data_IF_552947833217
#
_entry.id   IF_552947833217
#
_cell.length_a   1.000
_cell.length_b   1.000
_cell.length_c   1.000
_cell.angle_alpha   90.00
_cell.angle_beta   90.00
_cell.angle_gamma   90.00
#
_symmetry.space_group_name_H-M   'P 1'
#
loop_
_entity.id
_entity.type
_entity.pdbx_description
1 polymer ?
#
# COMPACT_ATOMS: atom_id res chain seq x y z
N UNK A 1 12.75 8.07 28.95
CA UNK A 1 13.82 8.59 27.68
C UNK A 1 13.55 7.54 26.63
N UNK A 2 13.38 7.45 24.97
CA UNK A 2 13.21 6.37 24.18
C UNK A 2 14.08 6.34 23.75
N UNK A 3 14.97 5.19 23.36
CA UNK A 3 16.04 4.99 22.34
C UNK A 3 15.74 3.85 21.34
N UNK A 4 16.67 3.97 20.16
CA UNK A 4 16.24 3.00 18.95
C UNK A 4 17.72 2.66 19.41
N UNK A 5 17.91 0.96 18.82
CA UNK A 5 19.12 0.63 18.64
C UNK A 5 18.59 -0.33 17.02
N UNK A 6 19.63 -0.94 16.91
CA UNK A 6 19.90 -2.06 15.89
C UNK A 6 19.69 -2.56 16.45
N UNK A 7 19.00 -3.94 15.10
CA UNK A 7 18.63 -5.27 16.07
C UNK A 7 19.75 -6.12 17.01
N UNK A 8 20.99 -6.04 16.43
CA UNK A 8 22.30 -6.70 17.54
C UNK A 8 22.20 -6.21 18.76
N UNK A 9 21.86 -4.23 18.73
CA UNK A 9 22.44 -4.15 19.84
C UNK A 9 21.02 -3.78 20.65
N UNK A 10 19.83 -3.79 19.96
CA UNK A 10 18.57 -3.94 20.40
C UNK A 10 18.39 -5.31 21.80
N UNK A 11 18.52 -5.97 20.60
CA UNK A 11 18.17 -7.35 21.68
C UNK A 11 19.52 -7.65 23.41
N UNK A 12 20.53 -6.72 23.03
CA UNK A 12 21.84 -6.58 24.06
C UNK A 12 21.10 -5.61 25.01
N UNK A 13 20.47 -4.50 24.63
CA UNK A 13 20.12 -3.37 25.60
C UNK A 13 18.65 -3.76 26.10
N UNK A 14 17.59 -4.80 25.59
CA UNK A 14 16.79 -5.25 26.12
C UNK A 14 17.08 -6.32 27.49
N UNK A 15 18.05 -7.20 27.25
CA UNK A 15 18.44 -8.25 28.34
C UNK A 15 19.12 -7.38 29.13
N UNK A 16 19.83 -6.37 29.05
CA UNK A 16 20.52 -5.74 30.22
C UNK A 16 18.76 -4.57 30.85
N UNK A 17 18.15 -4.17 30.24
CA UNK A 17 16.61 -3.63 30.59
C UNK A 17 16.12 -4.72 32.03
N UNK A 18 16.17 -6.27 30.92
CA UNK A 18 15.30 -6.69 31.94
C UNK A 18 16.18 -7.06 32.94
N UNK A 19 17.42 -7.11 33.12
CA UNK A 19 18.46 -7.74 33.92
C UNK A 19 18.13 -6.90 35.17
N UNK A 20 17.93 -5.11 34.90
CA UNK A 20 18.24 -4.17 35.63
C UNK A 20 16.65 -3.54 35.77
N UNK A 21 15.25 -4.13 35.89
CA UNK A 21 14.28 -3.19 35.58
C UNK A 21 14.35 -2.20 36.41
N UNK A 22 14.84 -1.57 37.40
CA UNK A 22 14.22 -0.59 38.41
C UNK A 22 15.70 0.30 38.05
N UNK A 23 16.46 0.24 37.51
CA UNK A 23 17.37 1.44 36.87
C UNK A 23 17.14 1.95 35.55
N UNK A 24 16.22 0.79 34.69
CA UNK A 24 15.69 1.15 33.64
C UNK A 24 14.37 1.28 33.41
N UNK A 25 13.77 1.76 34.44
CA UNK A 25 12.20 1.87 34.73
C UNK A 25 11.66 2.79 33.81
N UNK A 26 12.50 4.04 33.38
CA UNK A 26 12.07 5.48 32.74
C UNK A 26 12.93 5.21 31.18
N UNK A 27 13.19 3.91 31.27
CA UNK A 27 14.01 3.79 29.66
C UNK A 27 13.01 2.66 28.19
N UNK A 28 12.62 3.38 27.73
CA UNK A 28 11.50 2.69 26.44
C UNK A 28 12.61 2.34 24.81
N UNK A 29 13.19 1.23 25.32
CA UNK A 29 14.13 0.57 24.20
C UNK A 29 13.36 -0.15 23.09
N UNK A 30 13.77 0.30 21.83
CA UNK A 30 12.98 -0.16 20.44
C UNK A 30 13.60 -0.02 19.71
N UNK A 31 13.22 -1.39 18.47
CA UNK A 31 14.18 -1.50 17.43
C UNK A 31 14.38 -0.18 16.47
N UNK A 32 14.98 -0.24 15.67
CA UNK A 32 15.22 1.49 15.08
C UNK A 32 14.30 0.84 13.64
N UNK A 33 13.96 1.96 13.33
CA UNK A 33 12.51 1.20 12.22
C UNK A 33 13.28 1.21 10.74
N UNK A 34 14.40 1.49 10.68
CA UNK A 34 15.22 0.76 9.56
C UNK A 34 15.77 -0.94 9.60
N UNK A 35 16.01 -1.28 10.42
CA UNK A 35 15.69 -2.65 10.68
C UNK A 35 14.43 -3.73 10.20
N UNK A 36 13.26 -2.60 11.08
CA UNK A 36 11.88 -2.76 10.67
C UNK A 36 11.50 -3.15 9.71
N UNK A 37 11.94 -2.31 8.71
CA UNK A 37 11.34 -2.41 7.35
C UNK A 37 12.16 -2.99 6.49
N UNK A 38 13.51 -3.30 6.59
CA UNK A 38 14.01 -4.38 5.84
C UNK A 38 13.75 -5.49 6.46
N UNK A 39 13.67 -5.72 7.57
CA UNK A 39 12.74 -7.19 7.85
C UNK A 39 11.62 -7.55 7.18
N UNK A 40 10.44 -6.16 7.16
CA UNK A 40 8.96 -6.22 6.61
C UNK A 40 9.02 -6.74 5.23
N UNK A 41 10.23 -6.19 4.71
CA UNK A 41 10.64 -6.59 2.99
C UNK A 41 10.94 -7.70 2.59
N UNK A 42 11.94 -8.49 4.15
CA UNK A 42 11.84 -9.91 3.87
C UNK A 42 10.94 -10.87 4.04
N UNK A 43 10.61 -10.51 4.83
CA UNK A 43 9.25 -11.29 5.21
C UNK A 43 7.94 -11.05 3.73
N UNK A 44 7.95 -9.72 3.10
CA UNK A 44 7.20 -10.00 2.06
C UNK A 44 7.86 -10.34 1.03
N UNK A 45 8.52 -10.25 0.33
CA UNK A 45 9.82 -11.24 -0.54
C UNK A 45 9.54 -12.27 -0.29
N UNK A 46 9.54 -13.11 1.06
CA UNK A 46 9.64 -14.19 1.09
C UNK A 46 8.08 -14.98 0.95
N UNK A 47 7.12 -14.21 1.43
CA UNK A 47 5.64 -14.78 1.33
C UNK A 47 5.18 -14.49 -0.18
N UNK A 48 5.46 -13.86 -0.76
CA UNK A 48 5.38 -13.85 -2.09
C UNK A 48 6.68 -14.53 -3.50
N UNK A 49 7.05 -15.58 -2.39
CA UNK A 49 8.07 -15.85 -3.40
C UNK A 49 7.88 -17.36 -4.03
N UNK A 50 8.27 -17.32 -5.77
CA UNK A 50 7.74 -18.68 -6.66
C UNK A 50 5.92 -17.64 -6.96
N UNK A 51 5.33 -16.65 -6.79
CA UNK A 51 4.47 -16.35 -7.24
C UNK A 51 4.42 -15.71 -8.65
N UNK A 52 5.86 -15.26 -9.49
CA UNK A 52 5.49 -14.52 -10.31
C UNK A 52 6.24 -13.43 -10.34
N UNK A 53 6.42 -12.71 -9.15
CA UNK A 53 6.44 -11.63 -8.59
C UNK A 53 8.06 -11.09 -8.97
N UNK A 54 8.86 -12.34 -8.97
CA UNK A 54 10.75 -11.83 -9.15
C UNK A 54 10.63 -11.77 -10.89
N UNK A 55 9.70 -12.50 -11.76
CA UNK A 55 9.24 -13.05 -13.37
C UNK A 55 9.57 -11.41 -13.83
N UNK A 56 7.94 -11.14 -13.20
CA UNK A 56 7.23 -9.97 -13.91
C UNK A 56 8.60 -8.62 -13.01
N UNK A 57 9.21 -8.50 -12.32
CA UNK A 57 10.18 -7.58 -12.26
C UNK A 57 11.55 -7.56 -13.23
N UNK A 58 11.74 -9.22 -13.36
CA UNK A 58 13.23 -9.29 -14.05
C UNK A 58 12.71 -8.95 -15.55
N UNK A 59 11.60 -9.76 -16.15
CA UNK A 59 10.81 -9.62 -17.37
C UNK A 59 10.17 -8.45 -18.55
N UNK A 60 10.02 -7.61 -17.21
CA UNK A 60 9.34 -6.23 -17.63
C UNK A 60 10.66 -5.25 -17.70
N UNK A 61 11.54 -6.02 -17.53
CA UNK A 61 12.83 -5.40 -17.57
C UNK A 61 13.14 -3.92 -16.48
N UNK A 62 12.42 -4.14 -15.85
CA UNK A 62 12.80 -2.87 -14.63
C UNK A 62 13.47 -2.95 -13.45
N UNK A 63 14.08 -4.25 -13.24
CA UNK A 63 15.39 -4.69 -12.53
C UNK A 63 15.69 -5.84 -12.83
N UNK A 64 17.34 -5.90 -12.82
CA UNK A 64 18.24 -7.14 -13.15
C UNK A 64 17.86 -8.10 -12.25
N UNK A 65 18.14 -9.24 -12.69
CA UNK A 65 18.14 -10.95 -11.64
C UNK A 65 18.67 -10.30 -10.22
N UNK A 66 20.04 -9.93 -10.57
CA UNK A 66 20.73 -9.86 -8.96
C UNK A 66 20.54 -8.89 -8.20
N UNK A 67 19.44 -7.48 -8.79
CA UNK A 67 19.10 -6.41 -7.77
C UNK A 67 17.84 -7.29 -7.11
N UNK A 68 17.22 -8.26 -8.01
CA UNK A 68 15.82 -8.76 -7.80
C UNK A 68 16.03 -9.69 -6.59
N UNK A 69 17.38 -10.53 -6.55
CA UNK A 69 17.71 -11.24 -5.58
C UNK A 69 17.92 -10.60 -3.92
N UNK A 70 18.43 -9.94 -4.50
CA UNK A 70 18.89 -8.74 -3.22
C UNK A 70 17.75 -8.11 -2.20
N UNK A 71 16.98 -7.71 -3.20
CA UNK A 71 15.71 -6.86 -2.74
C UNK A 71 14.32 -7.77 -2.27
N UNK A 72 14.09 -8.81 -2.99
CA UNK A 72 13.34 -9.87 -2.24
C UNK A 72 14.08 -10.63 -1.19
N UNK A 73 15.22 -10.55 -0.93
CA UNK A 73 15.58 -10.98 0.76
C UNK A 73 15.91 -9.73 1.75
N UNK A 74 15.06 -8.52 1.78
CA UNK A 74 15.04 -7.23 2.21
C UNK A 74 16.46 -6.98 2.55
N UNK A 75 17.37 -6.68 1.69
CA UNK A 75 18.37 -6.12 1.70
C UNK A 75 18.91 -4.88 1.27
N UNK A 76 17.70 -4.09 0.36
CA UNK A 76 17.71 -3.37 0.24
C UNK A 76 16.95 -2.33 0.00
N UNK A 77 16.68 -1.80 1.18
CA UNK A 77 14.89 -1.06 1.27
C UNK A 77 15.08 0.32 0.07
N UNK A 78 15.42 1.05 -0.06
CA UNK A 78 15.09 2.13 -1.32
C UNK A 78 14.81 1.79 -2.18
N UNK A 79 15.44 0.40 -3.04
CA UNK A 79 15.40 -0.64 -3.92
C UNK A 79 13.98 -1.63 -3.84
N UNK A 80 14.18 -1.63 -2.46
CA UNK A 80 13.00 -3.02 -2.84
C UNK A 80 11.50 -2.36 -2.54
N UNK A 81 11.69 -1.01 -1.56
CA UNK A 81 10.22 -0.18 -1.68
C UNK A 81 9.78 0.06 -2.69
N UNK A 82 10.41 0.26 -3.77
CA UNK A 82 10.11 0.94 -4.84
C UNK A 82 9.86 0.05 -6.17
N UNK A 83 10.34 -1.45 -5.99
CA UNK A 83 9.92 -2.41 -6.71
C UNK A 83 8.98 -2.82 -6.42
N UNK A 84 8.26 -3.27 -4.66
CA UNK A 84 7.32 -3.85 -4.20
C UNK A 84 5.90 -2.41 -4.75
N UNK A 85 6.33 -1.12 -4.47
CA UNK A 85 5.23 0.17 -5.10
C UNK A 85 4.68 0.31 -6.60
N UNK A 86 5.99 -0.26 -7.38
CA UNK A 86 5.35 -0.57 -9.20
C UNK A 86 4.91 -1.52 -9.46
N UNK A 87 4.94 -2.26 -8.57
CA UNK A 87 4.16 -3.39 -8.60
C UNK A 87 3.06 -3.56 -8.66
N UNK A 88 2.43 -3.13 -7.28
CA UNK A 88 1.25 -2.79 -6.65
C UNK A 88 0.63 -1.44 -7.31
N UNK A 89 1.51 -0.49 -7.82
CA UNK A 89 0.54 0.15 -8.62
C UNK A 89 0.46 -0.33 -10.03
N UNK A 90 1.19 -1.44 -10.57
CA UNK A 90 0.97 -2.17 -11.59
C UNK A 90 -0.79 -3.20 -11.48
N UNK A 91 -1.02 -3.54 -10.29
CA UNK A 91 -1.27 -4.52 -10.01
C UNK A 91 -3.28 -4.01 -9.78
N UNK A 92 -3.22 -2.60 -9.28
CA UNK A 92 -4.29 -1.82 -8.86
C UNK A 92 -4.74 -1.37 -10.02
N UNK A 93 -3.65 -0.84 -11.24
CA UNK A 93 -4.22 -0.15 -12.59
C UNK A 93 -4.92 -1.59 -13.35
N UNK A 94 -4.82 -2.70 -13.14
CA UNK A 94 -5.04 -3.87 -13.49
C UNK A 94 -6.54 -4.23 -13.26
N UNK A 95 -6.57 -3.83 -11.62
CA UNK A 95 -7.93 -3.84 -10.70
C UNK A 95 -9.11 -3.03 -11.21
N UNK A 96 -8.40 -2.46 -11.11
CA UNK A 96 -9.15 -0.62 -11.53
C UNK A 96 -9.74 -0.93 -12.96
N UNK A 97 -9.27 -1.37 -14.09
CA UNK A 97 -9.75 -1.87 -15.32
C UNK A 97 -10.74 -2.87 -15.20
N UNK A 98 -10.36 -3.95 -13.89
CA UNK A 98 -11.32 -4.95 -14.14
C UNK A 98 -12.70 -4.11 -13.34
N UNK A 99 -12.54 -3.47 -12.92
CA UNK A 99 -13.56 -2.69 -11.70
C UNK A 99 -14.61 -2.11 -12.81
N UNK A 100 -13.98 -1.31 -13.86
CA UNK A 100 -14.57 -0.25 -14.61
C UNK A 100 -15.32 -1.00 -15.63
N UNK A 101 -14.60 -2.35 -16.07
CA UNK A 101 -15.44 -3.34 -16.71
C UNK A 101 -16.69 -3.88 -15.93
N UNK A 102 -16.76 -4.49 -14.79
CA UNK A 102 -17.72 -4.98 -13.73
C UNK A 102 -18.90 -3.56 -13.57
N UNK A 103 -18.43 -2.60 -13.61
CA UNK A 103 -19.76 -1.09 -13.27
C UNK A 103 -20.38 -1.19 -14.55
N UNK A 104 -19.92 -1.27 -15.80
CA UNK A 104 -20.32 -1.02 -17.11
C UNK A 104 -20.82 -2.67 -17.30
N UNK A 105 -20.72 -3.70 -17.28
CA UNK A 105 -21.12 -4.70 -17.30
C UNK A 105 -22.98 -5.49 -16.08
N UNK A 106 -22.55 -4.25 -15.76
CA UNK A 106 -24.45 -4.37 -14.69
C UNK A 106 -23.88 -4.90 -13.71
N UNK A 107 -22.66 -5.18 -13.13
CA UNK A 107 -22.36 -5.38 -11.63
C UNK A 107 -23.35 -5.47 -10.89
N UNK A 108 -23.83 -4.89 -10.48
CA UNK A 108 -25.38 -4.82 -9.83
C UNK A 108 -26.62 -4.32 -10.87
N UNK A 109 -27.54 -5.30 -11.47
CA UNK A 109 -28.75 -5.10 -11.63
C UNK A 109 -29.37 -4.23 -10.78
N UNK A 110 -30.01 -2.72 -10.88
CA UNK A 110 -30.35 -1.81 -10.89
C UNK A 110 -29.41 -0.55 -9.72
N UNK A 111 -28.51 0.31 -10.43
CA UNK A 111 -28.66 1.46 -10.19
C UNK A 111 -28.43 2.66 -11.14
N UNK A 112 -29.07 3.36 -11.65
CA UNK A 112 -29.48 4.71 -12.58
C UNK A 112 -28.45 5.86 -11.75
N UNK A 113 -27.08 5.18 -11.49
CA UNK A 113 -26.23 6.55 -11.84
C UNK A 113 -24.76 5.89 -12.29
N UNK A 114 -24.70 5.83 -13.83
CA UNK A 114 -23.52 5.27 -13.92
C UNK A 114 -22.18 6.01 -13.90
N UNK A 115 -21.76 5.86 -12.73
CA UNK A 115 -20.53 6.91 -12.03
C UNK A 115 -19.24 6.69 -13.39
N UNK A 116 -19.30 7.57 -14.26
CA UNK A 116 -18.56 7.20 -15.24
C UNK A 116 -16.74 7.65 -14.97
N UNK A 117 -15.66 7.20 -15.42
CA UNK A 117 -14.42 8.14 -15.12
C UNK A 117 -14.28 9.41 -15.80
N UNK A 118 -15.33 9.68 -16.66
CA UNK A 118 -15.11 11.33 -16.95
C UNK A 118 -15.71 12.07 -16.31
N UNK A 119 -17.17 11.79 -15.20
CA UNK A 119 -17.69 12.39 -14.61
C UNK A 119 -16.91 12.21 -13.21
N UNK A 120 -16.51 11.55 -12.77
CA UNK A 120 -15.34 11.72 -11.68
C UNK A 120 -14.54 12.79 -11.79
N UNK A 121 -13.83 12.99 -12.42
CA UNK A 121 -12.81 13.64 -14.06
C UNK A 121 -13.25 14.99 -13.51
N UNK A 122 -14.34 14.82 -13.92
CA UNK A 122 -14.88 16.75 -14.29
C UNK A 122 -15.59 17.34 -12.72
N UNK A 123 -16.12 15.89 -11.89
CA UNK A 123 -16.12 16.64 -10.74
C UNK A 123 -15.09 17.34 -10.10
N UNK A 124 -13.97 16.34 -10.25
CA UNK A 124 -13.00 16.86 -9.61
C UNK A 124 -11.84 18.04 -9.76
N UNK A 125 -12.47 18.29 -11.18
CA UNK A 125 -12.41 19.60 -12.32
C UNK A 125 -12.72 20.63 -11.55
N UNK A 126 -14.09 20.48 -12.25
CA UNK A 126 -15.05 21.63 -11.12
C UNK A 126 -14.79 21.99 -9.52
N UNK A 127 -14.37 21.23 -9.21
CA UNK A 127 -13.78 21.68 -7.62
C UNK A 127 -12.71 22.31 -7.24
N UNK A 128 -11.60 21.78 -8.11
CA UNK A 128 -10.37 22.66 -8.31
C UNK A 128 -10.30 24.11 -8.99
N UNK A 129 -11.71 23.97 -9.79
CA UNK A 129 -12.37 25.20 -10.39
C UNK A 129 -12.70 26.22 -8.88
N UNK A 130 -13.27 25.85 -8.53
CA UNK A 130 -14.27 25.99 -7.29
C UNK A 130 -13.04 26.54 -6.16
N UNK A 131 -12.24 25.95 -6.01
CA UNK A 131 -11.22 26.04 -5.21
C UNK A 131 -10.17 27.47 -5.84
N UNK A 132 -9.56 27.43 -7.17
CA UNK A 132 -9.31 28.43 -7.36
C UNK A 132 -10.06 29.85 -7.57
N UNK A 133 -10.97 29.74 -7.86
CA UNK A 133 -12.26 30.97 -7.96
C UNK A 133 -12.45 31.24 -6.23
N UNK A 134 -12.31 30.82 -5.10
CA UNK A 134 -12.62 31.09 -3.71
C UNK A 134 -14.13 30.52 -4.09
N UNK A 135 -15.21 30.05 -4.74
CA UNK A 135 -16.61 30.78 -4.67
C UNK A 135 -17.10 28.90 -4.52
N UNK A 136 -18.26 28.72 -4.10
CA UNK A 136 -18.82 27.88 -3.80
C UNK A 136 -18.03 26.35 -3.28
N UNK A 137 -16.81 26.73 -2.76
CA UNK A 137 -16.04 25.60 -2.25
C UNK A 137 -16.57 24.44 -1.28
N UNK A 138 -17.21 25.02 -0.25
CA UNK A 138 -18.27 23.48 0.56
C UNK A 138 -18.85 22.74 -0.21
N UNK A 139 -19.60 23.30 -0.75
CA UNK A 139 -20.95 22.70 -1.80
C UNK A 139 -20.49 21.91 -3.12
N UNK A 140 -18.90 22.13 -3.64
CA UNK A 140 -18.31 21.69 -4.44
C UNK A 140 -17.34 20.57 -4.04
N UNK A 141 -16.82 20.94 -2.90
CA UNK A 141 -16.42 19.89 -1.95
C UNK A 141 -17.38 18.99 -1.56
N UNK A 142 -18.79 19.09 -0.98
CA UNK A 142 -19.79 17.79 -0.40
C UNK A 142 -20.08 17.12 -1.98
N UNK A 143 -20.39 17.82 -2.63
CA UNK A 143 -20.24 16.72 -4.32
C UNK A 143 -19.66 16.25 -4.72
N UNK A 144 -18.20 16.21 -4.57
CA UNK A 144 -17.51 15.41 -4.89
C UNK A 144 -16.63 14.52 -3.84
N UNK A 145 -16.94 14.74 -2.60
CA UNK A 145 -16.78 14.01 -1.40
C UNK A 145 -18.08 12.86 -1.75
N UNK A 146 -18.90 13.20 -1.74
CA UNK A 146 -20.88 12.47 -1.94
C UNK A 146 -19.87 11.35 -3.31
N UNK A 147 -19.51 12.09 -4.22
CA UNK A 147 -19.19 11.05 -5.22
C UNK A 147 -18.06 10.19 -5.56
N UNK A 148 -17.14 10.33 -4.30
CA UNK A 148 -15.72 9.52 -4.24
C UNK A 148 -16.43 8.56 -3.51
N UNK A 149 -16.90 8.67 -2.53
CA UNK A 149 -17.56 7.86 -1.32
C UNK A 149 -18.39 6.84 -2.22
N UNK A 150 -19.51 7.33 -3.01
CA UNK A 150 -20.28 5.75 -3.64
C UNK A 150 -19.37 4.92 -4.64
N UNK A 151 -18.50 5.56 -5.15
CA UNK A 151 -17.15 5.00 -5.85
C UNK A 151 -16.45 4.04 -5.64
N UNK A 152 -15.67 4.78 -3.68
CA UNK A 152 -15.04 3.39 -3.06
C UNK A 152 -15.90 2.81 -2.41
N UNK A 153 -17.61 2.88 -2.05
CA UNK A 153 -18.19 1.40 -1.96
C UNK A 153 -18.11 0.65 -3.09
N UNK A 154 -18.13 1.19 -4.26
CA UNK A 154 -18.79 0.13 -5.36
C UNK A 154 -17.60 -0.55 -5.48
N UNK A 155 -16.09 0.13 -5.39
CA UNK A 155 -15.24 -0.59 -5.62
C UNK A 155 -14.74 -1.17 -4.22
N UNK A 156 -15.58 -1.68 -3.49
CA UNK A 156 -15.08 -2.62 -1.78
C UNK A 156 -16.59 -3.25 -2.42
N UNK A 157 -17.73 -3.68 -3.18
CA UNK A 157 -18.58 -4.74 -3.61
C UNK A 157 -17.74 -4.89 -4.78
N UNK A 158 -17.12 -4.63 -5.34
CA UNK A 158 -16.38 -5.05 -6.67
C UNK A 158 -15.14 -5.99 -5.85
N UNK A 159 -14.43 -5.80 -5.01
CA UNK A 159 -13.11 -6.49 -4.42
C UNK A 159 -14.13 -7.57 -3.69
N UNK A 160 -14.72 -7.39 -3.01
CA UNK A 160 -15.05 -8.54 -2.29
C UNK A 160 -16.23 -9.37 -3.07
N UNK A 161 -16.41 -9.18 -3.76
CA UNK A 161 -17.18 -10.34 -4.88
C UNK A 161 -15.89 -10.92 -5.56
N UNK A 162 -14.54 -10.06 -5.76
CA UNK A 162 -13.55 -10.89 -6.95
C UNK A 162 -12.91 -11.66 -5.86
N UNK A 163 -12.62 -11.31 -4.53
CA UNK A 163 -11.90 -12.51 -3.44
C UNK A 163 -12.81 -13.53 -3.04
N UNK A 164 -14.14 -13.54 -3.06
CA UNK A 164 -14.88 -14.40 -3.14
C UNK A 164 -14.67 -15.57 -4.29
N UNK A 165 -14.77 -15.12 -5.41
CA UNK A 165 -14.80 -15.98 -6.60
C UNK A 165 -13.31 -16.34 -7.32
N UNK A 166 -12.61 -15.65 -6.54
CA UNK A 166 -11.11 -15.77 -7.52
C UNK A 166 -9.62 -16.00 -6.15
N UNK A 167 -9.24 -16.98 -5.67
CA UNK A 167 -8.11 -17.08 -4.76
C UNK A 167 -6.78 -16.49 -5.20
N UNK A 168 -7.27 -16.22 -6.43
CA UNK A 168 -5.74 -15.32 -7.28
C UNK A 168 -5.84 -13.96 -7.17
N UNK A 169 -7.17 -13.72 -7.27
CA UNK A 169 -7.41 -12.58 -6.92
C UNK A 169 -7.17 -11.72 -5.67
N UNK A 170 -7.47 -12.85 -4.63
CA UNK A 170 -7.27 -12.48 -3.15
C UNK A 170 -6.52 -12.72 -2.76
N UNK A 171 -5.36 -13.33 -2.98
CA UNK A 171 -3.49 -13.37 -3.03
C UNK A 171 -3.02 -12.01 -3.19
N UNK A 172 -3.48 -11.83 -5.18
CA UNK A 172 -2.71 -10.19 -5.08
C UNK A 172 -3.50 -9.04 -4.55
N UNK A 173 -5.30 -8.87 -4.14
CA UNK A 173 -5.72 -8.12 -3.44
C UNK A 173 -4.55 -7.66 -1.91
N UNK A 174 -4.18 -8.94 -1.31
CA UNK A 174 -4.02 -9.30 0.15
C UNK A 174 -2.49 -8.31 0.00
N UNK A 175 -1.76 -8.60 -0.91
CA UNK A 175 -0.10 -8.39 -1.82
C UNK A 175 -0.85 -6.43 -1.82
N UNK A 176 -1.50 -6.65 -2.25
CA UNK A 176 -1.72 -4.70 -2.38
C UNK A 176 -1.78 -4.34 -1.46
N UNK A 177 -2.81 -4.59 -0.49
CA UNK A 177 -3.13 -4.02 0.98
C UNK A 177 -1.72 -4.22 2.17
N UNK A 178 -0.84 -5.06 1.77
CA UNK A 178 0.54 -5.07 2.80
C UNK A 178 1.10 -4.07 1.92
N UNK A 179 1.47 -4.20 0.60
CA UNK A 179 2.48 -3.10 0.06
C UNK A 179 1.91 -1.32 0.65
N UNK A 180 0.47 -1.15 0.71
CA UNK A 180 -0.02 0.22 0.53
C UNK A 180 0.42 0.57 1.99
N UNK A 181 0.43 -0.57 3.27
CA UNK A 181 1.53 0.07 4.31
C UNK A 181 2.78 0.43 4.69
N UNK A 182 3.82 -0.16 3.24
CA UNK A 182 4.84 0.98 3.17
C UNK A 182 4.75 1.97 3.10
N UNK A 183 4.21 2.76 2.50
CA UNK A 183 3.49 4.32 2.39
C UNK A 183 3.38 5.04 3.61
N UNK A 184 3.54 4.15 4.75
CA UNK A 184 3.73 4.67 6.26
C UNK A 184 4.68 4.59 6.96
N UNK A 185 5.53 3.55 5.87
CA UNK A 185 7.30 3.39 7.46
C UNK A 185 8.02 4.52 6.64
N UNK A 186 8.09 5.70 7.22
CA UNK A 186 9.34 6.20 6.93
C UNK A 186 10.78 5.58 7.18
N UNK A 187 11.97 5.43 6.91
CA UNK A 187 13.15 5.28 7.38
C UNK A 187 13.21 6.31 7.89
N UNK A 188 13.11 6.56 9.59
CA UNK A 188 13.99 7.75 10.12
C UNK A 188 15.57 7.21 10.14
N UNK A 189 16.65 7.89 9.12
CA UNK A 189 17.86 7.73 8.91
C UNK A 189 18.52 8.73 10.86
N UNK A 190 18.69 7.29 11.55
CA UNK A 190 19.34 8.01 12.92
C UNK A 190 20.96 8.09 12.55
#
# INVERSE_FOLDING_TARGET
MVITFDLAIYVKAKQIQWKFPEEFSDTVIRMGGFHIALNFLAVLGKKYQNSGLEDVLIESGAYGSGSVMALMKGKTYNRGVRAHKLVMEALFRLMWQSFLHWLNGGGMESQEQIVDEEHITDSIKSFRLAVQNKDHVPQSLEATMSELFTLLELFEVFRQEQKSRSKMFDFWNEYISIVMNLQFIKAEQT
#
